data_IF_589560148438
#
_entry.id   IF_589560148438
#
_cell.length_a   1.000
_cell.length_b   1.000
_cell.length_c   1.000
_cell.angle_alpha   90.00
_cell.angle_beta   90.00
_cell.angle_gamma   90.00
#
_symmetry.space_group_name_H-M   'P 1'
#
loop_
_entity.id
_entity.type
_entity.pdbx_description
1 polymer ?
#
# COMPACT_ATOMS: atom_id res chain seq x y z
N UNK A 1 -2.18 17.41 -7.56
CA UNK A 1 -1.92 17.61 -6.26
C UNK A 1 -0.72 16.32 -6.19
N UNK A 2 0.30 17.03 -5.13
CA UNK A 2 1.34 15.85 -4.83
C UNK A 2 1.62 15.94 -3.57
N UNK A 3 2.20 14.83 -2.98
CA UNK A 3 2.46 14.17 -2.05
C UNK A 3 3.92 14.28 -1.44
N UNK A 4 4.31 14.10 -0.12
CA UNK A 4 5.58 13.38 0.50
C UNK A 4 5.58 12.02 0.33
N UNK A 5 6.77 11.34 -0.30
CA UNK A 5 6.56 9.49 0.47
C UNK A 5 8.52 9.55 0.76
N UNK A 6 8.63 8.18 1.64
CA UNK A 6 9.79 7.84 1.27
C UNK A 6 9.84 6.60 0.82
N UNK A 7 10.89 7.08 -0.67
CA UNK A 7 10.98 6.26 -1.71
C UNK A 7 12.28 5.27 -1.93
N UNK A 8 12.02 3.92 -1.69
CA UNK A 8 13.49 3.47 -2.01
C UNK A 8 13.29 3.16 -3.70
N UNK A 9 14.58 3.75 -4.13
CA UNK A 9 14.68 4.12 -6.06
C UNK A 9 15.58 3.06 -6.10
N UNK A 10 16.69 2.47 -5.80
CA UNK A 10 17.45 1.16 -5.97
C UNK A 10 17.59 0.09 -5.13
N UNK A 11 18.29 -0.70 -5.71
CA UNK A 11 18.70 -2.23 -5.11
C UNK A 11 19.65 -1.85 -3.88
N UNK A 12 20.84 -0.89 -4.57
CA UNK A 12 21.46 -0.39 -3.89
C UNK A 12 21.45 0.12 -2.21
N UNK A 13 22.13 -0.31 -1.18
CA UNK A 13 22.04 -0.06 0.54
C UNK A 13 22.15 1.42 0.13
N UNK A 14 21.34 1.90 0.98
CA UNK A 14 20.91 3.51 1.75
C UNK A 14 20.36 3.79 0.42
N UNK A 15 19.90 3.48 -0.21
CA UNK A 15 18.46 4.38 -1.78
C UNK A 15 17.32 4.71 -1.33
N UNK A 16 17.30 5.33 -0.23
CA UNK A 16 16.13 5.43 0.51
C UNK A 16 16.13 7.18 0.85
N UNK A 17 15.05 7.85 -0.02
CA UNK A 17 14.73 9.23 0.59
C UNK A 17 13.91 9.72 0.67
N UNK A 18 13.23 10.69 1.36
CA UNK A 18 11.85 11.80 0.94
C UNK A 18 12.08 12.14 -0.72
N UNK A 19 10.71 11.81 -1.14
CA UNK A 19 10.36 12.71 -2.53
C UNK A 19 9.25 12.70 -2.58
N UNK A 20 9.15 14.16 -3.71
CA UNK A 20 7.97 14.16 -3.97
C UNK A 20 6.49 13.29 -4.77
N UNK A 21 5.80 12.84 -4.22
CA UNK A 21 4.85 12.13 -4.84
C UNK A 21 4.18 12.30 -5.99
N UNK A 22 3.61 11.72 -6.86
CA UNK A 22 2.19 11.90 -7.65
C UNK A 22 1.03 11.56 -6.83
N UNK A 23 -0.08 12.50 -6.40
CA UNK A 23 -1.16 11.90 -6.16
C UNK A 23 -2.18 10.85 -6.94
N UNK A 24 -2.02 9.58 -5.88
CA UNK A 24 -2.21 8.55 -6.94
C UNK A 24 -3.40 8.85 -7.74
N UNK A 25 -3.38 8.08 -8.79
CA UNK A 25 -4.95 8.03 -9.74
C UNK A 25 -5.49 6.49 -8.73
N UNK A 26 -6.74 6.36 -9.09
CA UNK A 26 -7.76 5.64 -8.22
C UNK A 26 -8.95 5.39 -8.88
N UNK A 27 -9.51 3.82 -8.93
CA UNK A 27 -10.53 3.76 -9.87
C UNK A 27 -11.64 3.39 -9.04
N UNK A 28 -12.96 2.96 -9.83
CA UNK A 28 -13.89 2.97 -8.77
C UNK A 28 -14.13 1.61 -7.52
N UNK A 29 -13.20 0.73 -7.73
CA UNK A 29 -13.21 0.01 -6.63
C UNK A 29 -11.96 0.46 -5.44
N UNK A 30 -11.66 1.28 -4.91
CA UNK A 30 -10.16 2.13 -4.68
C UNK A 30 -11.08 3.22 -3.82
N UNK A 31 -10.21 3.12 -2.80
CA UNK A 31 -10.38 4.67 -1.50
C UNK A 31 -9.26 5.47 -1.58
N UNK A 32 -9.00 6.51 -1.65
CA UNK A 32 -8.27 7.43 -1.39
C UNK A 32 -8.12 7.93 0.28
N UNK A 33 -6.85 7.62 1.06
CA UNK A 33 -6.64 7.61 2.06
C UNK A 33 -5.62 8.89 2.62
N UNK A 34 -6.28 10.04 3.50
CA UNK A 34 -4.74 10.77 4.23
C UNK A 34 -4.08 10.15 5.16
N UNK A 35 -3.35 9.58 4.78
CA UNK A 35 -1.95 9.06 6.23
C UNK A 35 -1.79 10.24 7.10
N UNK A 36 -2.47 9.38 8.74
CA UNK A 36 -2.38 10.15 9.26
C UNK A 36 -0.70 9.61 10.29
N UNK A 37 -0.36 8.39 10.19
CA UNK A 37 0.57 7.53 10.79
C UNK A 37 0.70 6.37 10.23
N UNK A 38 2.12 6.35 9.56
CA UNK A 38 2.86 4.95 9.15
C UNK A 38 4.11 4.58 10.53
N UNK A 39 4.19 3.27 10.40
CA UNK A 39 5.32 2.68 11.25
C UNK A 39 6.23 1.61 10.42
N UNK A 40 7.27 1.93 10.93
CA UNK A 40 8.58 1.08 10.28
C UNK A 40 8.72 -0.66 10.33
N UNK A 41 8.31 -1.20 9.04
CA UNK A 41 7.98 -2.55 9.40
C UNK A 41 9.63 -2.90 9.55
N UNK A 42 10.17 -4.50 9.91
CA UNK A 42 11.26 -4.92 9.73
C UNK A 42 11.43 -4.98 8.08
N UNK A 43 10.53 -5.45 7.25
CA UNK A 43 10.75 -5.64 5.78
C UNK A 43 11.14 -4.12 5.21
N UNK A 44 10.86 -3.14 5.69
CA UNK A 44 11.44 -1.70 5.09
C UNK A 44 12.76 -1.68 5.76
N UNK A 45 13.19 -1.84 6.46
CA UNK A 45 14.49 -1.73 7.13
C UNK A 45 15.23 -3.06 6.25
N UNK A 46 15.22 -4.35 5.53
CA UNK A 46 16.09 -5.03 4.56
C UNK A 46 16.20 -4.35 3.39
N UNK A 47 15.35 -3.53 2.50
CA UNK A 47 14.56 -2.78 1.39
C UNK A 47 16.02 -1.83 1.69
N UNK A 48 16.39 -0.89 2.85
CA UNK A 48 17.17 -0.05 2.97
C UNK A 48 18.52 -0.82 2.81
N UNK A 49 18.84 -1.61 3.51
CA UNK A 49 19.90 -2.43 3.68
C UNK A 49 20.25 -3.17 2.07
N UNK A 50 19.85 -3.44 1.60
CA UNK A 50 19.28 -3.90 0.10
C UNK A 50 19.69 -5.40 0.89
N UNK A 51 19.05 -6.18 1.71
CA UNK A 51 19.16 -7.49 1.95
C UNK A 51 17.82 -8.21 1.91
N UNK A 52 16.51 -7.84 1.11
CA UNK A 52 15.22 -8.38 1.18
C UNK A 52 15.38 -9.54 0.15
N UNK A 53 14.64 -10.60 0.26
CA UNK A 53 14.64 -11.96 -0.18
C UNK A 53 13.44 -11.75 -1.49
N UNK A 54 12.84 -10.68 -1.08
CA UNK A 54 11.90 -10.80 -2.57
C UNK A 54 12.02 -9.63 -3.70
N UNK A 55 11.75 -9.96 -5.01
CA UNK A 55 11.80 -9.05 -5.95
C UNK A 55 10.75 -7.79 -5.72
N UNK A 56 11.77 -6.56 -6.01
CA UNK A 56 11.14 -5.02 -5.92
C UNK A 56 10.93 -4.44 -6.90
N UNK A 57 10.24 -4.31 -7.46
CA UNK A 57 10.14 -3.03 -8.57
C UNK A 57 10.37 -1.31 -8.09
N UNK A 58 11.54 -0.81 -8.34
CA UNK A 58 12.12 0.00 -8.45
C UNK A 58 11.33 1.19 -9.52
N UNK A 59 11.64 2.71 -8.81
CA UNK A 59 11.23 3.23 -7.42
C UNK A 59 9.94 2.69 -6.87
N UNK A 60 10.19 2.34 -5.45
CA UNK A 60 8.99 2.13 -4.71
C UNK A 60 8.60 2.96 -3.45
N UNK A 61 7.44 3.56 -3.18
CA UNK A 61 6.80 4.37 -1.63
C UNK A 61 7.16 2.84 -1.01
N UNK A 62 7.95 3.31 0.20
CA UNK A 62 7.46 2.16 1.45
C UNK A 62 6.55 2.57 2.27
N UNK A 63 6.67 2.07 3.24
CA UNK A 63 5.29 2.15 4.47
C UNK A 63 4.01 1.02 3.90
N UNK A 64 4.04 0.20 4.75
CA UNK A 64 2.70 -0.62 4.60
C UNK A 64 1.78 -1.02 5.78
N UNK A 65 2.09 -0.53 6.93
CA UNK A 65 1.52 -0.20 7.95
C UNK A 65 1.59 1.30 7.94
N UNK A 66 0.08 1.57 8.15
CA UNK A 66 -0.56 2.64 8.11
C UNK A 66 -1.78 2.99 8.37
N UNK A 67 -2.45 4.18 8.75
CA UNK A 67 -3.77 4.29 9.15
C UNK A 67 -3.91 5.72 8.91
N UNK A 68 -5.19 5.93 8.10
CA UNK A 68 -5.45 7.63 8.17
C UNK A 68 -6.92 7.84 7.85
N UNK A 69 -7.12 9.08 7.41
CA UNK A 69 -8.72 9.07 7.11
C UNK A 69 -9.04 8.73 5.88
N UNK A 70 -10.32 8.29 5.48
CA UNK A 70 -11.11 8.21 4.04
C UNK A 70 -10.94 9.64 3.26
N UNK A 71 -10.60 9.98 2.58
CA UNK A 71 -10.19 11.39 1.49
C UNK A 71 -11.65 11.22 0.22
N UNK A 72 -11.71 10.46 -0.47
CA UNK A 72 -12.51 9.55 -1.41
C UNK A 72 -12.53 7.88 -1.67
N UNK A 73 -13.65 7.59 -2.29
CA UNK A 73 -14.29 6.81 -2.65
C UNK A 73 -14.54 6.46 -3.85
N UNK A 74 -13.48 5.67 -4.73
CA UNK A 74 -14.74 4.99 -6.31
C UNK A 74 -16.00 4.90 -5.82
N UNK A 75 -16.45 4.65 -7.23
CA UNK A 75 -17.69 4.82 -7.46
C UNK A 75 -18.77 3.33 -6.57
N UNK A 76 -17.93 2.20 -6.99
CA UNK A 76 -18.63 0.80 -6.39
C UNK A 76 -18.56 0.87 -4.84
N UNK A 77 -17.41 1.62 -4.36
CA UNK A 77 -17.02 1.54 -2.81
C UNK A 77 -18.32 2.61 -1.81
N UNK A 78 -18.56 3.58 -2.86
CA UNK A 78 -19.46 4.25 -2.67
C UNK A 78 -20.99 3.76 -2.74
N UNK A 79 -21.06 3.13 -3.46
CA UNK A 79 -22.32 2.50 -3.84
C UNK A 79 -22.54 0.84 -2.82
N UNK A 80 -21.65 0.56 -2.30
CA UNK A 80 -21.61 -0.56 -1.32
C UNK A 80 -22.35 -0.32 0.09
N UNK A 81 -22.25 1.36 0.36
CA UNK A 81 -22.39 2.49 1.67
C UNK A 81 -21.82 1.68 2.58
N UNK A 82 -20.53 0.51 2.84
CA UNK A 82 -19.97 0.17 3.80
C UNK A 82 -18.89 1.16 4.22
N UNK A 83 -18.24 2.11 3.64
CA UNK A 83 -17.48 3.24 3.94
C UNK A 83 -18.21 4.40 3.93
N UNK A 84 -17.37 5.58 4.77
CA UNK A 84 -17.92 7.10 4.57
C UNK A 84 -16.42 8.01 4.27
N UNK A 85 -16.53 8.60 3.93
CA UNK A 85 -15.81 10.17 3.46
C UNK A 85 -15.03 10.45 5.38
N UNK A 86 -14.33 10.83 5.77
CA UNK A 86 -14.02 10.84 6.83
C UNK A 86 -13.77 9.58 8.43
N UNK A 87 -14.24 8.67 7.51
CA UNK A 87 -14.04 7.43 8.69
C UNK A 87 -12.43 7.02 9.28
N UNK A 88 -12.33 6.74 9.74
CA UNK A 88 -10.62 6.61 10.40
C UNK A 88 -10.39 4.54 9.79
N UNK A 89 -9.41 4.55 9.21
CA UNK A 89 -9.11 2.80 8.93
C UNK A 89 -7.94 2.70 8.60
N UNK A 90 -7.34 1.99 8.92
CA UNK A 90 -6.15 0.89 9.07
C UNK A 90 -6.16 0.01 7.50
N UNK A 91 -5.83 -0.64 6.77
CA UNK A 91 -5.05 -1.43 5.84
C UNK A 91 -4.48 -2.85 6.24
N UNK A 92 -5.06 -3.55 5.67
CA UNK A 92 -4.36 -4.51 5.77
C UNK A 92 -2.68 -4.91 4.67
N UNK A 93 -2.12 -5.52 5.12
CA UNK A 93 -0.53 -5.85 4.19
C UNK A 93 -1.08 -6.17 3.23
N UNK A 94 -1.57 -7.09 2.71
CA UNK A 94 -2.12 -7.85 1.63
C UNK A 94 -2.66 -7.23 0.82
N UNK A 95 -2.58 -6.04 -0.13
CA UNK A 95 -3.76 -5.28 -0.20
C UNK A 95 -4.09 -5.69 -2.05
N UNK A 96 -3.23 -6.24 -2.53
CA UNK A 96 -3.56 -6.68 -3.92
C UNK A 96 -3.19 -8.14 -4.13
N UNK A 97 -4.83 -8.76 -4.40
CA UNK A 97 -5.12 -10.27 -4.08
C UNK A 97 -5.66 -10.67 -5.35
N UNK A 98 -5.78 -12.04 -5.62
CA UNK A 98 -6.42 -12.52 -6.73
C UNK A 98 -7.40 -13.15 -5.63
N UNK A 99 -8.93 -12.82 -5.87
CA UNK A 99 -9.87 -13.07 -5.13
C UNK A 99 -10.39 -14.51 -5.82
N UNK A 100 -10.13 -14.61 -6.78
CA UNK A 100 -10.31 -15.97 -7.46
C UNK A 100 -9.64 -17.08 -7.33
N UNK A 101 -8.09 -16.80 -6.64
CA UNK A 101 -7.47 -17.63 -6.66
C UNK A 101 -7.40 -18.85 -5.60
N UNK A 102 -7.13 -20.23 -5.62
CA UNK A 102 -7.30 -21.51 -4.46
C UNK A 102 -7.36 -20.98 -3.25
N UNK A 103 -6.06 -20.36 -3.06
CA UNK A 103 -5.61 -19.71 -1.74
C UNK A 103 -6.26 -18.46 -1.31
N UNK A 104 -6.76 -17.53 -2.01
CA UNK A 104 -8.13 -16.22 -1.58
C UNK A 104 -9.42 -17.22 -0.92
N UNK A 105 -9.49 -18.16 -1.81
CA UNK A 105 -11.16 -19.08 -2.08
C UNK A 105 -10.61 -19.44 -0.67
N UNK A 106 -9.92 -20.11 0.15
CA UNK A 106 -9.58 -20.33 1.27
C UNK A 106 -9.42 -19.58 2.57
N UNK A 107 -9.48 -18.10 2.14
CA UNK A 107 -9.43 -17.01 3.05
C UNK A 107 -7.81 -17.18 3.11
N UNK A 108 -6.77 -17.78 2.99
CA UNK A 108 -5.88 -17.45 2.36
C UNK A 108 -4.81 -16.64 1.85
N UNK A 109 -5.50 -15.69 2.19
CA UNK A 109 -5.00 -14.60 0.97
C UNK A 109 -3.19 -13.86 1.13
N UNK A 110 -3.39 -14.04 1.93
CA UNK A 110 -1.77 -13.20 2.27
C UNK A 110 -0.97 -14.93 2.18
N UNK A 111 -1.23 -16.08 1.34
CA UNK A 111 -0.36 -16.86 0.49
C UNK A 111 -0.60 -16.73 -0.96
N UNK A 112 -1.36 -15.88 -1.02
CA UNK A 112 -1.59 -15.51 -2.46
C UNK A 112 -0.36 -15.04 -3.27
N UNK A 113 -0.34 -15.84 -4.43
CA UNK A 113 1.26 -15.49 -5.51
C UNK A 113 1.35 -14.44 -5.62
N UNK A 114 -0.16 -14.14 -6.64
CA UNK A 114 -0.61 -12.62 -7.19
C UNK A 114 -0.22 -11.45 -5.89
N UNK A 115 -0.05 -11.50 -4.66
CA UNK A 115 -0.28 -10.58 -3.77
C UNK A 115 0.89 -9.24 -4.02
N UNK A 116 0.47 -8.46 -3.81
CA UNK A 116 0.84 -7.10 -4.05
C UNK A 116 1.40 -6.22 -3.04
#
# INVERSE_FOLDING_TARGET
MKSIGVVNFSSKPGSVELQEIEYPLFGDDDVIMQVEAVSVCGSDLHQWHGTNSWEVNYPVVLGHEFCGVIKELGKNVKSAGKWQLGDRVVTETAAVIDTDSPLSRQGKYNLDPSRK
#
